data_IF_444844950055
#
_entry.id   IF_444844950055
#
_cell.length_a   1.000
_cell.length_b   1.000
_cell.length_c   1.000
_cell.angle_alpha   90.00
_cell.angle_beta   90.00
_cell.angle_gamma   90.00
#
_symmetry.space_group_name_H-M   'P 1'
#
loop_
_entity.id
_entity.type
_entity.pdbx_description
1 polymer ?
#
# COMPACT_ATOMS: atom_id res chain seq x y z
N UNK A 1 25.29 -42.87 -8.50
CA UNK A 1 23.85 -42.10 -8.53
C UNK A 1 23.56 -42.67 -7.12
N UNK A 2 23.33 -41.26 -6.67
CA UNK A 2 22.47 -40.62 -5.70
C UNK A 2 21.53 -40.91 -5.97
N UNK A 3 20.05 -41.98 -4.82
CA UNK A 3 18.60 -41.67 -5.17
C UNK A 3 18.24 -40.55 -4.58
N UNK A 4 17.58 -40.01 -5.60
CA UNK A 4 16.65 -38.88 -5.60
C UNK A 4 15.37 -39.13 -4.59
N UNK A 5 15.44 -38.84 -3.36
CA UNK A 5 14.72 -38.72 -2.21
C UNK A 5 13.67 -37.78 -2.91
N UNK A 6 12.30 -38.61 -3.61
CA UNK A 6 11.65 -38.16 -4.48
C UNK A 6 10.86 -37.84 -3.19
N UNK A 7 9.95 -36.66 -2.66
CA UNK A 7 9.24 -36.32 -1.42
C UNK A 7 7.81 -35.80 -2.04
N UNK A 8 6.96 -36.99 -2.09
CA UNK A 8 5.48 -36.80 -2.55
C UNK A 8 5.12 -35.29 -1.82
N UNK A 9 4.05 -34.60 -2.39
CA UNK A 9 3.56 -33.58 -2.05
C UNK A 9 2.24 -34.19 -0.79
N UNK A 10 2.17 -33.67 0.19
CA UNK A 10 1.23 -33.76 0.97
C UNK A 10 -0.03 -34.31 0.96
N UNK A 11 -0.30 -35.74 1.09
CA UNK A 11 -1.98 -35.58 1.02
C UNK A 11 -1.62 -36.97 -0.08
N UNK A 12 -0.86 -37.01 -1.17
CA UNK A 12 -0.74 -38.11 -1.64
C UNK A 12 -1.23 -39.56 -1.65
N UNK A 13 -1.78 -40.03 -0.48
CA UNK A 13 -2.28 -41.47 -0.10
C UNK A 13 -3.90 -41.31 -0.65
N UNK A 14 -4.64 -39.89 -0.69
CA UNK A 14 -5.62 -39.70 -0.60
C UNK A 14 -6.09 -39.24 -1.79
N UNK A 15 -5.10 -39.29 -3.12
CA UNK A 15 -5.10 -39.21 -4.57
C UNK A 15 -6.36 -40.00 -5.26
N UNK A 16 -6.25 -41.32 -4.88
CA UNK A 16 -7.06 -42.26 -5.52
C UNK A 16 -8.59 -42.52 -4.96
N UNK A 17 -8.29 -42.28 -3.57
CA UNK A 17 -9.93 -41.94 -3.14
C UNK A 17 -10.84 -40.76 -3.36
N UNK A 18 -10.10 -39.75 -3.49
CA UNK A 18 -10.82 -38.20 -4.40
C UNK A 18 -11.00 -38.64 -6.09
N UNK A 19 -10.13 -39.67 -6.54
CA UNK A 19 -10.52 -39.98 -7.68
C UNK A 19 -12.07 -40.87 -7.80
N UNK A 20 -11.61 -41.79 -7.34
CA UNK A 20 -13.00 -43.13 -7.19
C UNK A 20 -14.06 -41.74 -6.82
N UNK A 21 -14.22 -40.70 -5.71
CA UNK A 21 -15.38 -40.34 -5.57
C UNK A 21 -15.52 -39.05 -6.36
N UNK A 22 -14.50 -39.05 -7.24
CA UNK A 22 -15.31 -38.12 -8.37
C UNK A 22 -16.18 -39.40 -8.96
N UNK A 23 -15.17 -40.20 -9.62
CA UNK A 23 -15.81 -41.13 -10.46
C UNK A 23 -17.34 -41.64 -10.20
N UNK A 24 -17.60 -41.86 -8.99
CA UNK A 24 -19.24 -41.82 -8.05
C UNK A 24 -19.95 -41.00 -7.58
N UNK A 25 -19.27 -39.90 -7.98
CA UNK A 25 -19.91 -38.37 -8.15
C UNK A 25 -20.44 -38.02 -6.97
N UNK A 26 -20.00 -38.94 -5.52
CA UNK A 26 -19.84 -38.99 -4.18
C UNK A 26 -19.75 -37.45 -3.70
N UNK A 27 -20.65 -36.66 -3.22
CA UNK A 27 -19.86 -35.53 -2.88
C UNK A 27 -19.53 -35.53 -1.21
N UNK A 28 -20.37 -36.21 -0.96
CA UNK A 28 -20.14 -36.16 0.51
C UNK A 28 -18.80 -36.42 1.18
N UNK A 29 -18.43 -37.95 0.06
CA UNK A 29 -17.02 -38.20 0.26
C UNK A 29 -16.23 -37.35 -0.52
N UNK A 30 -15.99 -36.39 -1.24
CA UNK A 30 -15.36 -35.70 -1.97
C UNK A 30 -15.08 -34.82 -0.52
N UNK A 31 -16.56 -33.82 -0.02
CA UNK A 31 -16.03 -32.94 0.68
C UNK A 31 -15.35 -33.47 1.95
N UNK A 32 -15.09 -34.51 2.47
CA UNK A 32 -14.41 -35.29 3.49
C UNK A 32 -13.08 -35.59 2.90
N UNK A 33 -12.67 -36.24 1.96
CA UNK A 33 -11.14 -36.01 1.08
C UNK A 33 -10.26 -34.66 1.48
N UNK A 34 -11.21 -33.44 0.91
CA UNK A 34 -10.64 -32.31 0.58
C UNK A 34 -10.30 -31.35 2.08
N UNK A 35 -11.62 -31.95 2.95
CA UNK A 35 -10.88 -31.34 3.86
C UNK A 35 -9.58 -32.00 5.04
N UNK A 36 -9.52 -32.66 4.64
CA UNK A 36 -8.48 -33.64 4.78
C UNK A 36 -7.05 -33.47 4.05
N UNK A 37 -7.59 -33.49 2.96
CA UNK A 37 -6.00 -32.88 2.35
C UNK A 37 -5.82 -31.36 2.53
N UNK A 38 -6.24 -30.45 2.87
CA UNK A 38 -6.47 -29.13 3.41
C UNK A 38 -5.73 -29.26 4.66
N UNK A 39 -6.03 -30.05 5.57
CA UNK A 39 -5.52 -30.43 7.03
C UNK A 39 -4.16 -30.73 6.71
N UNK A 40 -3.66 -32.09 6.06
CA UNK A 40 -2.79 -32.53 6.28
C UNK A 40 -1.61 -31.23 5.27
N UNK A 41 -1.79 -30.69 4.67
CA UNK A 41 -1.43 -29.66 3.76
C UNK A 41 -0.90 -28.51 4.62
N UNK A 42 -1.57 -27.90 5.66
CA UNK A 42 -1.39 -27.21 6.50
C UNK A 42 -0.29 -27.40 7.68
N UNK A 43 -0.65 -28.50 7.61
CA UNK A 43 0.26 -29.46 9.13
C UNK A 43 1.61 -29.67 8.51
N UNK A 44 1.97 -29.92 7.62
CA UNK A 44 3.59 -29.97 6.71
C UNK A 44 3.98 -28.53 6.61
N UNK A 45 2.76 -27.78 6.07
CA UNK A 45 3.28 -26.25 6.70
C UNK A 45 4.26 -25.63 7.45
N UNK A 46 3.81 -26.27 8.39
CA UNK A 46 3.75 -25.37 10.07
C UNK A 46 5.49 -26.48 10.47
N UNK A 47 5.40 -27.67 9.95
CA UNK A 47 6.51 -28.66 10.24
C UNK A 47 7.80 -27.68 9.26
N UNK A 48 7.63 -27.73 8.07
CA UNK A 48 7.92 -27.48 6.93
C UNK A 48 9.30 -25.63 7.35
N UNK A 49 8.48 -25.15 8.12
CA UNK A 49 9.14 -23.50 8.68
C UNK A 49 9.93 -23.51 9.34
N UNK A 50 10.67 -24.86 9.95
CA UNK A 50 11.71 -25.19 10.99
C UNK A 50 13.07 -25.49 9.78
N UNK A 51 12.99 -26.39 8.70
CA UNK A 51 14.37 -26.42 7.72
C UNK A 51 14.12 -25.60 6.46
N UNK A 52 14.92 -24.38 6.33
CA UNK A 52 15.59 -24.43 5.18
C UNK A 52 16.05 -25.65 4.46
N UNK A 53 15.16 -26.00 2.91
CA UNK A 53 16.15 -26.53 2.11
C UNK A 53 16.45 -25.72 0.97
N UNK A 54 17.60 -25.12 0.78
CA UNK A 54 17.94 -24.77 -0.66
C UNK A 54 18.02 -25.54 -1.90
N UNK A 55 17.80 -27.15 -2.08
CA UNK A 55 17.13 -27.68 -3.36
C UNK A 55 15.64 -27.88 -3.78
N UNK A 56 15.55 -27.30 -4.39
CA UNK A 56 13.55 -27.36 -5.47
C UNK A 56 13.98 -29.50 -4.87
N UNK A 57 12.59 -29.23 -4.81
CA UNK A 57 12.11 -30.86 -4.90
C UNK A 57 11.74 -31.02 -6.28
N UNK A 58 11.88 -32.41 -6.52
CA UNK A 58 11.36 -33.00 -8.05
C UNK A 58 9.91 -33.31 -7.83
N UNK A 59 9.10 -32.92 -8.78
CA UNK A 59 7.84 -33.37 -8.60
C UNK A 59 7.22 -34.10 -9.59
N UNK A 60 6.42 -35.36 -9.13
CA UNK A 60 6.04 -36.03 -10.16
C UNK A 60 4.82 -35.47 -11.20
N UNK A 61 4.49 -35.99 -12.28
CA UNK A 61 3.72 -35.68 -13.45
C UNK A 61 2.09 -36.15 -13.05
N UNK A 62 2.44 -37.34 -12.34
CA UNK A 62 0.48 -37.36 -11.44
C UNK A 62 0.17 -36.53 -10.35
N UNK A 63 1.04 -36.08 -9.94
CA UNK A 63 1.19 -35.30 -8.96
C UNK A 63 0.46 -34.02 -8.86
N UNK A 64 1.19 -32.91 -10.44
CA UNK A 64 0.56 -31.86 -11.20
C UNK A 64 -0.68 -31.82 -11.18
N UNK A 65 -1.00 -33.11 -11.81
CA UNK A 65 -2.19 -33.70 -12.77
C UNK A 65 -2.80 -33.51 -12.17
N UNK A 66 -3.21 -34.50 -10.54
CA UNK A 66 -3.88 -34.21 -9.15
C UNK A 66 -4.57 -32.66 -9.14
N UNK A 67 -3.45 -31.83 -8.75
CA UNK A 67 -3.86 -30.60 -8.26
C UNK A 67 -4.21 -29.86 -9.18
N UNK A 68 -3.75 -29.34 -10.13
CA UNK A 68 -4.05 -29.07 -11.48
C UNK A 68 -5.29 -29.24 -12.17
N UNK A 69 -6.23 -30.49 -12.34
CA UNK A 69 -7.12 -30.94 -12.85
C UNK A 69 -7.91 -31.57 -12.11
N UNK A 70 -7.74 -32.83 -11.20
CA UNK A 70 -8.76 -32.81 -10.31
C UNK A 70 -9.31 -32.20 -8.93
N UNK A 71 -8.16 -31.85 -8.33
CA UNK A 71 -8.79 -30.41 -7.45
C UNK A 71 -9.21 -28.76 -8.20
N UNK A 72 -8.20 -29.22 -8.73
CA UNK A 72 -8.33 -27.65 -9.53
C UNK A 72 -9.90 -27.12 -10.32
N UNK A 73 -10.03 -28.17 -11.12
CA UNK A 73 -11.22 -28.69 -11.29
C UNK A 73 -12.66 -28.31 -10.40
N UNK A 74 -12.66 -28.95 -9.48
CA UNK A 74 -13.31 -28.91 -7.96
C UNK A 74 -13.63 -27.01 -8.20
N UNK A 75 -12.90 -26.32 -7.48
CA UNK A 75 -12.38 -25.04 -7.75
C UNK A 75 -13.77 -24.46 -8.26
N UNK A 76 -14.31 -25.16 -9.45
CA UNK A 76 -15.30 -24.43 -10.51
C UNK A 76 -16.54 -25.34 -10.31
N UNK A 77 -16.85 -25.82 -9.38
CA UNK A 77 -17.89 -27.37 -9.60
C UNK A 77 -19.35 -26.07 -8.94
N UNK A 78 -20.24 -26.65 -10.00
CA UNK A 78 -21.30 -25.88 -10.48
C UNK A 78 -22.43 -26.56 -8.90
N UNK A 79 -22.44 -28.07 -9.13
CA UNK A 79 -23.87 -28.36 -7.86
C UNK A 79 -23.76 -28.40 -6.77
N UNK A 80 -22.29 -28.80 -6.13
CA UNK A 80 -21.94 -28.02 -4.97
C UNK A 80 -20.87 -26.86 -4.54
N UNK A 81 -21.57 -25.98 -3.72
CA UNK A 81 -20.87 -25.08 -3.08
C UNK A 81 -20.14 -25.25 -2.14
N UNK A 82 -20.18 -26.16 -1.47
CA UNK A 82 -19.47 -27.13 -0.32
C UNK A 82 -18.47 -27.36 -0.97
N UNK A 83 -18.36 -28.15 -1.82
CA UNK A 83 -17.73 -28.79 -2.43
C UNK A 83 -16.38 -27.92 -3.17
N UNK A 84 -16.62 -26.98 -3.49
CA UNK A 84 -16.42 -25.73 -4.44
C UNK A 84 -15.34 -24.91 -3.71
N UNK A 85 -15.99 -24.45 -2.28
CA UNK A 85 -15.03 -23.91 -0.88
C UNK A 85 -13.77 -25.00 -0.66
N UNK A 86 -14.22 -26.23 -0.30
CA UNK A 86 -13.75 -26.78 -0.17
C UNK A 86 -12.14 -27.16 -1.14
N UNK A 87 -12.81 -27.59 -2.49
CA UNK A 87 -11.46 -27.67 -2.94
C UNK A 87 -10.22 -26.35 -3.36
N UNK A 88 -11.02 -25.23 -3.22
CA UNK A 88 -10.45 -23.93 -3.08
C UNK A 88 -9.48 -23.91 -1.78
N UNK A 89 -9.98 -23.65 -0.70
CA UNK A 89 -9.15 -24.33 0.75
C UNK A 89 -7.80 -25.14 0.69
N UNK A 90 -8.23 -26.38 0.17
CA UNK A 90 -7.38 -26.97 -0.04
C UNK A 90 -6.10 -26.78 -1.37
N UNK A 91 -6.53 -26.42 -2.46
CA UNK A 91 -5.74 -25.70 -2.90
C UNK A 91 -4.92 -24.72 -2.38
N UNK A 92 -5.32 -23.69 -2.42
CA UNK A 92 -4.93 -22.51 -1.07
C UNK A 92 -3.59 -23.49 -0.21
N UNK A 93 -3.79 -24.05 0.47
CA UNK A 93 -2.83 -24.97 1.36
C UNK A 93 -1.88 -25.36 0.85
N UNK A 94 -2.27 -26.20 -0.80
CA UNK A 94 -1.14 -26.97 -1.27
C UNK A 94 -0.13 -26.02 -2.15
N UNK A 95 -0.51 -25.11 -2.50
CA UNK A 95 0.22 -24.00 -3.23
C UNK A 95 1.59 -23.40 -2.96
N UNK A 96 1.91 -23.36 -1.35
CA UNK A 96 2.66 -23.22 -0.96
C UNK A 96 3.88 -24.76 -1.35
N UNK A 97 4.04 -26.27 -1.00
CA UNK A 97 4.54 -27.05 -1.32
C UNK A 97 4.58 -27.42 -2.55
N UNK A 98 3.76 -27.04 -3.58
CA UNK A 98 3.98 -26.92 -5.23
C UNK A 98 5.03 -25.95 -5.40
N UNK A 99 4.57 -24.84 -4.96
CA UNK A 99 5.75 -23.70 -5.42
C UNK A 99 7.42 -23.70 -5.02
N UNK A 100 7.29 -24.99 -3.78
CA UNK A 100 8.63 -25.22 -3.37
C UNK A 100 9.20 -26.30 -4.35
N UNK A 101 8.86 -27.22 -5.60
CA UNK A 101 9.44 -28.10 -6.72
C UNK A 101 9.72 -27.44 -7.81
N UNK A 102 10.21 -28.13 -8.90
CA UNK A 102 10.40 -27.74 -10.19
C UNK A 102 9.29 -27.70 -11.24
N UNK A 103 7.70 -27.73 -10.41
CA UNK A 103 6.83 -27.78 -11.36
C UNK A 103 6.99 -27.09 -12.75
N UNK A 104 7.62 -25.77 -12.34
CA UNK A 104 7.25 -25.12 -14.33
C UNK A 104 8.26 -25.58 -15.04
N UNK A 105 9.51 -26.07 -14.38
CA UNK A 105 10.24 -26.75 -15.10
C UNK A 105 10.10 -28.28 -16.27
N UNK A 106 9.23 -28.51 -15.47
CA UNK A 106 8.33 -30.33 -15.83
C UNK A 106 7.49 -30.46 -16.96
N UNK A 107 8.19 -31.82 -17.62
CA UNK A 107 7.41 -31.36 -18.83
C UNK A 107 6.03 -31.25 -19.70
N UNK A 108 5.70 -31.67 -18.60
CA UNK A 108 3.92 -31.24 -18.67
C UNK A 108 3.53 -29.83 -18.38
N UNK A 109 4.35 -29.10 -17.38
CA UNK A 109 3.66 -27.79 -17.59
C UNK A 109 3.26 -27.22 -18.61
N UNK A 110 3.89 -27.43 -19.95
CA UNK A 110 3.21 -26.60 -20.82
C UNK A 110 1.20 -27.02 -20.97
N UNK A 111 1.14 -28.16 -21.43
CA UNK A 111 0.00 -28.99 -21.33
C UNK A 111 -0.84 -27.95 -20.14
N UNK A 112 -0.67 -28.43 -18.49
CA UNK A 112 -1.13 -27.86 -18.08
C UNK A 112 -1.64 -26.54 -17.53
N UNK A 113 -0.71 -25.98 -17.91
CA UNK A 113 -0.44 -24.10 -18.18
C UNK A 113 -1.20 -23.24 -19.58
N UNK A 114 -1.60 -24.67 -20.48
CA UNK A 114 -2.72 -23.97 -21.51
C UNK A 114 -3.88 -23.86 -20.42
N UNK A 115 -4.24 -24.88 -19.95
CA UNK A 115 -5.73 -25.16 -19.37
C UNK A 115 -6.07 -24.64 -18.29
N UNK A 116 -4.97 -23.94 -17.01
CA UNK A 116 -5.24 -22.72 -16.36
C UNK A 116 -4.96 -21.39 -17.29
N UNK A 117 -4.55 -21.46 -18.54
CA UNK A 117 -4.42 -20.08 -18.62
C UNK A 117 -6.06 -19.42 -19.77
N UNK A 118 -6.01 -20.95 -20.12
CA UNK A 118 -7.50 -20.82 -20.87
C UNK A 118 -8.81 -21.40 -20.80
N UNK A 119 -8.47 -22.05 -19.87
CA UNK A 119 -10.37 -22.75 -19.38
C UNK A 119 -10.64 -22.64 -17.81
N UNK A 120 -9.42 -21.91 -17.20
CA UNK A 120 -9.53 -21.92 -15.93
C UNK A 120 -9.92 -20.28 -15.88
N UNK A 121 -9.16 -19.68 -16.95
CA UNK A 121 -9.81 -18.06 -16.38
C UNK A 121 -10.92 -17.56 -17.31
N UNK A 122 -11.61 -18.16 -18.16
CA UNK A 122 -13.03 -18.15 -18.59
C UNK A 122 -13.65 -18.83 -17.93
N UNK A 123 -13.83 -19.95 -16.96
CA UNK A 123 -14.64 -20.38 -15.71
C UNK A 123 -14.50 -19.30 -14.77
N UNK A 124 -13.47 -18.76 -14.11
CA UNK A 124 -13.35 -17.80 -13.54
C UNK A 124 -13.93 -16.22 -13.55
N UNK A 125 -13.71 -15.87 -15.22
CA UNK A 125 -14.72 -14.77 -15.69
C UNK A 125 -15.84 -15.22 -15.51
N UNK A 126 -16.58 -15.99 -15.64
CA UNK A 126 -18.11 -16.08 -15.04
C UNK A 126 -18.60 -16.17 -13.79
N UNK A 127 -17.56 -16.88 -12.98
CA UNK A 127 -17.58 -16.99 -11.46
C UNK A 127 -17.56 -15.23 -11.32
N UNK A 128 -16.55 -14.25 -11.69
CA UNK A 128 -16.78 -13.30 -11.20
C UNK A 128 -18.05 -12.26 -11.39
N UNK A 129 -17.96 -12.72 -12.69
CA UNK A 129 -19.67 -11.93 -13.30
C UNK A 129 -20.87 -11.98 -12.90
N UNK A 130 -20.91 -13.87 -12.04
CA UNK A 130 -21.83 -14.05 -11.54
C UNK A 130 -22.11 -14.00 -9.56
N UNK A 131 -20.85 -12.95 -9.30
CA UNK A 131 -20.24 -12.01 -8.10
C UNK A 131 -20.10 -13.59 -7.33
N UNK A 132 -19.83 -14.57 -7.45
CA UNK A 132 -18.89 -15.98 -6.58
C UNK A 132 -18.48 -14.96 -5.59
N UNK A 133 -18.41 -14.95 -3.97
CA UNK A 133 -17.74 -14.05 -2.84
C UNK A 133 -16.53 -14.88 -3.07
N UNK A 134 -15.93 -16.06 -3.71
CA UNK A 134 -14.30 -16.87 -3.50
C UNK A 134 -13.92 -16.57 -5.22
N UNK A 135 -14.09 -15.47 -5.98
CA UNK A 135 -13.70 -15.81 -7.67
C UNK A 135 -12.29 -14.82 -7.20
N UNK A 136 -11.88 -13.99 -6.12
CA UNK A 136 -10.77 -13.44 -5.91
C UNK A 136 -9.18 -14.32 -5.39
N UNK A 137 -10.27 -15.22 -4.78
CA UNK A 137 -9.42 -16.08 -4.17
C UNK A 137 -8.71 -17.37 -4.87
N UNK A 138 -9.40 -17.60 -5.77
CA UNK A 138 -9.73 -18.56 -7.11
C UNK A 138 -8.44 -17.71 -7.82
N UNK A 139 -8.76 -16.82 -8.75
CA UNK A 139 -7.77 -15.67 -9.23
C UNK A 139 -6.50 -15.99 -8.70
N UNK A 140 -6.19 -15.60 -7.06
CA UNK A 140 -5.12 -16.00 -6.36
C UNK A 140 -3.95 -17.07 -6.47
N UNK A 141 -5.13 -18.27 -5.96
CA UNK A 141 -4.22 -19.65 -6.04
C UNK A 141 -4.00 -19.80 -7.76
N UNK A 142 -4.18 -19.48 -8.89
CA UNK A 142 -3.95 -19.70 -10.43
C UNK A 142 -2.39 -18.99 -10.12
N UNK A 143 -3.08 -17.52 -10.05
CA UNK A 143 -2.12 -16.12 -10.10
C UNK A 143 -0.89 -16.63 -9.57
N UNK A 144 -0.83 -17.52 -8.02
CA UNK A 144 0.86 -17.97 -7.73
C UNK A 144 1.06 -19.43 -8.26
N UNK A 145 0.28 -19.56 -8.65
CA UNK A 145 0.70 -20.69 -9.46
C UNK A 145 1.61 -20.88 -11.07
N UNK A 146 0.82 -19.26 -11.46
CA UNK A 146 1.46 -18.94 -12.70
C UNK A 146 2.32 -17.83 -12.62
N UNK A 147 2.90 -17.48 -11.32
CA UNK A 147 4.09 -16.68 -10.80
C UNK A 147 5.39 -15.88 -12.53
N UNK A 148 5.87 -17.55 -12.81
CA UNK A 148 6.34 -17.00 -13.77
C UNK A 148 6.05 -16.76 -15.28
N UNK A 149 5.50 -17.60 -15.60
CA UNK A 149 4.37 -17.03 -16.90
C UNK A 149 3.56 -15.77 -17.28
N UNK A 150 3.17 -15.32 -15.72
CA UNK A 150 2.49 -13.94 -15.81
C UNK A 150 3.92 -12.98 -15.86
N UNK A 151 5.11 -13.19 -15.63
CA UNK A 151 6.59 -12.42 -15.91
C UNK A 151 7.00 -12.96 -17.26
N UNK A 152 6.41 -13.53 -17.42
CA UNK A 152 7.34 -14.14 -19.37
C UNK A 152 5.84 -13.44 -20.40
N UNK A 153 6.39 -12.34 -20.83
CA UNK A 153 5.53 -11.85 -21.56
C UNK A 153 4.31 -11.31 -21.34
N UNK A 154 2.76 -10.85 -22.63
CA UNK A 154 2.05 -9.98 -22.23
C UNK A 154 0.65 -10.81 -22.26
N UNK A 155 1.16 -12.40 -22.99
CA UNK A 155 -0.38 -12.70 -23.30
C UNK A 155 -0.91 -13.33 -22.26
N UNK A 156 -0.47 -13.94 -21.04
CA UNK A 156 -0.88 -14.90 -20.06
C UNK A 156 -1.46 -13.97 -19.13
N UNK A 157 -0.55 -12.62 -18.55
CA UNK A 157 -0.75 -11.86 -18.08
C UNK A 157 -2.50 -10.82 -18.10
N UNK A 158 -2.41 -10.77 -19.52
CA UNK A 158 -3.72 -10.22 -20.16
C UNK A 158 -4.76 -10.79 -19.82
N UNK A 159 -4.94 -11.74 -19.84
CA UNK A 159 -6.03 -12.85 -19.58
C UNK A 159 -6.11 -12.71 -17.98
N UNK A 160 -5.41 -13.07 -17.28
CA UNK A 160 -5.94 -12.55 -15.92
C UNK A 160 -6.32 -10.78 -15.33
N UNK A 161 -5.57 -9.75 -16.44
CA UNK A 161 -5.66 -8.59 -15.81
C UNK A 161 -7.51 -8.47 -16.71
N UNK A 162 -7.59 -8.89 -17.55
CA UNK A 162 -8.82 -8.44 -18.00
C UNK A 162 -10.24 -9.02 -16.83
N UNK A 163 -9.59 -9.88 -16.54
CA UNK A 163 -10.35 -10.35 -15.13
C UNK A 163 -10.73 -9.27 -14.29
N UNK A 164 -9.64 -8.95 -13.56
CA UNK A 164 -9.41 -8.08 -12.64
C UNK A 164 -10.17 -6.17 -13.31
N UNK A 165 -9.74 -5.99 -14.37
CA UNK A 165 -9.96 -4.75 -14.69
C UNK A 165 -11.69 -4.88 -14.67
N UNK A 166 -12.58 -5.76 -14.86
CA UNK A 166 -14.29 -5.80 -15.39
C UNK A 166 -14.32 -5.71 -13.97
N UNK A 167 -13.85 -5.91 -13.12
CA UNK A 167 -13.64 -6.15 -11.16
C UNK A 167 -14.12 -4.25 -11.18
N UNK A 168 -12.82 -4.12 -11.47
CA UNK A 168 -12.77 -2.45 -10.89
C UNK A 168 -14.17 -1.46 -12.08
N UNK A 169 -14.28 -2.08 -13.07
CA UNK A 169 -15.56 -1.41 -13.81
C UNK A 169 -16.68 -1.65 -12.82
N UNK A 170 -16.94 -2.86 -11.94
CA UNK A 170 -18.28 -3.25 -11.56
C UNK A 170 -18.76 -2.42 -10.69
N UNK A 171 -20.12 -1.91 -10.73
CA UNK A 171 -20.88 -1.34 -9.39
C UNK A 171 -20.81 -1.50 -7.89
N UNK A 172 -20.56 -3.26 -8.30
CA UNK A 172 -20.64 -3.58 -6.63
C UNK A 172 -18.70 -3.10 -5.66
N UNK A 173 -19.66 -2.94 -4.50
CA UNK A 173 -18.32 -2.43 -3.73
C UNK A 173 -17.79 -3.38 -3.43
N UNK A 174 -18.06 -4.69 -3.23
CA UNK A 174 -17.25 -5.76 -2.73
C UNK A 174 -16.63 -6.36 -3.95
N UNK A 175 -17.07 -6.29 -5.87
CA UNK A 175 -16.12 -6.79 -6.24
C UNK A 175 -14.72 -6.02 -6.78
N UNK A 176 -15.38 -4.93 -6.18
CA UNK A 176 -14.13 -3.50 -6.55
C UNK A 176 -12.74 -3.45 -5.66
N UNK A 177 -13.19 -3.92 -4.20
CA UNK A 177 -12.12 -4.15 -2.85
C UNK A 177 -11.79 -5.80 -3.48
N UNK A 178 -12.36 -6.69 -3.54
CA UNK A 178 -11.78 -7.98 -3.99
C UNK A 178 -10.77 -7.89 -5.42
N UNK A 179 -10.88 -7.02 -6.49
CA UNK A 179 -10.17 -6.68 -7.62
C UNK A 179 -8.91 -5.98 -7.29
N UNK A 180 -8.71 -4.99 -6.36
CA UNK A 180 -7.73 -4.61 -5.51
C UNK A 180 -6.90 -5.09 -4.44
N UNK A 181 -7.56 -7.17 -4.10
CA UNK A 181 -7.17 -7.23 -3.31
C UNK A 181 -5.96 -8.48 -4.50
N UNK A 182 -6.56 -8.80 -5.67
CA UNK A 182 -6.05 -9.32 -6.76
C UNK A 182 -4.55 -8.59 -7.13
N UNK A 183 -5.08 -7.31 -7.36
CA UNK A 183 -4.03 -6.05 -7.61
C UNK A 183 -2.79 -6.19 -6.63
N UNK A 184 -3.13 -6.23 -5.77
CA UNK A 184 -1.87 -6.29 -4.97
C UNK A 184 -1.08 -7.41 -4.06
N UNK A 185 -1.94 -8.61 -4.64
CA UNK A 185 -1.10 -9.98 -5.13
C UNK A 185 -0.70 -9.63 -6.36
N UNK A 186 -0.65 -9.35 -7.34
CA UNK A 186 -0.24 -9.42 -8.75
C UNK A 186 1.27 -8.45 -8.16
N UNK A 187 1.41 -7.28 -7.38
CA UNK A 187 2.57 -6.15 -7.40
C UNK A 187 3.55 -7.39 -6.53
N UNK A 188 3.22 -8.24 -5.49
CA UNK A 188 3.59 -8.69 -5.07
C UNK A 188 4.74 -9.90 -5.62
N UNK A 189 3.93 -10.35 -6.21
CA UNK A 189 4.39 -11.10 -7.47
C UNK A 189 5.61 -10.49 -8.40
N UNK A 190 5.37 -9.41 -9.17
CA UNK A 190 6.48 -8.74 -9.79
C UNK A 190 7.79 -8.15 -8.37
N UNK A 191 7.13 -8.07 -7.49
CA UNK A 191 8.64 -8.36 -6.42
C UNK A 191 8.92 -9.28 -6.13
N UNK A 192 8.54 -10.29 -5.69
CA UNK A 192 8.89 -11.83 -5.49
C UNK A 192 10.07 -12.40 -7.08
N UNK A 193 9.45 -12.14 -7.84
CA UNK A 193 10.10 -12.16 -9.59
C UNK A 193 11.23 -11.09 -9.96
N UNK A 194 11.68 -10.39 -8.77
CA UNK A 194 12.46 -8.95 -9.21
C UNK A 194 12.07 -7.84 -10.32
N UNK A 195 10.86 -7.91 -10.94
CA UNK A 195 10.30 -7.89 -11.79
C UNK A 195 9.48 -6.11 -11.56
N UNK A 196 9.38 -6.07 -10.35
CA UNK A 196 8.60 -4.79 -9.93
C UNK A 196 9.23 -3.14 -10.46
N UNK A 197 10.44 -3.19 -10.66
CA UNK A 197 11.30 -2.20 -11.31
C UNK A 197 10.83 -1.64 -12.65
N UNK A 198 10.16 -3.04 -13.40
CA UNK A 198 10.46 -2.46 -15.33
C UNK A 198 9.70 -0.92 -15.07
N UNK A 199 9.80 -0.30 -15.77
CA UNK A 199 9.16 0.77 -16.17
C UNK A 199 7.34 0.71 -16.69
N UNK A 200 7.61 -0.59 -17.50
CA UNK A 200 6.21 -0.71 -18.26
C UNK A 200 4.89 -1.67 -17.31
N UNK A 201 5.77 -2.06 -16.12
CA UNK A 201 5.01 -2.55 -14.84
C UNK A 201 4.72 -1.90 -13.98
N UNK A 202 5.66 -0.75 -13.60
CA UNK A 202 5.82 -0.06 -12.60
C UNK A 202 4.72 1.05 -13.06
N UNK A 203 4.33 1.60 -14.61
CA UNK A 203 2.99 2.27 -15.36
C UNK A 203 2.01 1.05 -15.20
N UNK A 204 1.62 0.09 -15.26
CA UNK A 204 0.47 -0.77 -15.41
C UNK A 204 0.34 -0.62 -13.72
N UNK A 205 0.93 -1.03 -12.80
CA UNK A 205 0.26 -0.94 -11.59
C UNK A 205 -0.22 0.47 -11.00
N UNK A 206 0.25 1.12 -11.28
CA UNK A 206 -0.12 2.73 -11.29
C UNK A 206 -1.51 3.28 -11.95
N UNK A 207 -2.18 2.25 -12.96
CA UNK A 207 -3.23 2.56 -13.54
C UNK A 207 -4.66 2.67 -12.78
N UNK A 208 -4.98 1.88 -11.80
CA UNK A 208 -6.18 1.42 -10.83
C UNK A 208 -5.88 2.73 -9.91
N UNK A 209 -4.37 2.57 -9.38
CA UNK A 209 -4.12 3.48 -8.25
C UNK A 209 -4.44 5.26 -8.27
N UNK A 210 -4.24 5.60 -9.80
CA UNK A 210 -4.03 7.08 -9.78
C UNK A 210 -5.91 7.23 -10.70
N UNK A 211 -6.38 6.40 -10.60
CA UNK A 211 -8.15 6.40 -11.20
C UNK A 211 -8.98 7.16 -10.29
N UNK A 212 -9.60 8.69 -10.35
CA UNK A 212 -11.19 8.45 -9.38
C UNK A 212 -11.61 8.23 -9.12
N UNK A 213 -12.42 6.32 -10.34
CA UNK A 213 -13.63 6.32 -10.49
C UNK A 213 -13.95 5.44 -9.25
N UNK A 214 -13.43 5.65 -7.99
CA UNK A 214 -14.17 5.30 -6.63
C UNK A 214 -13.32 6.12 -5.14
N UNK A 215 -14.38 6.66 -5.16
CA UNK A 215 -14.34 7.68 -3.95
C UNK A 215 -15.36 6.98 -2.29
N UNK A 216 -14.64 5.71 -2.27
CA UNK A 216 -15.52 5.02 -1.15
C UNK A 216 -13.76 4.90 0.05
N UNK A 217 -13.86 5.02 1.48
CA UNK A 217 -12.99 4.82 2.35
C UNK A 217 -12.21 3.55 2.29
N UNK A 218 -13.31 2.55 2.05
CA UNK A 218 -12.23 0.73 1.70
C UNK A 218 -11.77 0.97 0.65
N UNK A 219 -12.15 1.26 -0.54
CA UNK A 219 -10.73 1.38 -1.56
C UNK A 219 -9.90 2.50 -1.46
N UNK A 220 -10.70 3.65 -0.82
CA UNK A 220 -9.07 4.41 -0.78
C UNK A 220 -8.22 3.78 0.70
N UNK A 221 -7.73 2.67 0.99
CA UNK A 221 -7.29 2.12 1.90
C UNK A 221 -6.58 1.04 1.20
N UNK A 222 -7.25 0.12 0.72
CA UNK A 222 -6.64 -0.74 -0.54
C UNK A 222 -5.82 -0.08 -1.26
N UNK A 223 -6.24 1.34 -1.72
CA UNK A 223 -5.15 2.01 -2.91
C UNK A 223 -3.43 2.14 -1.60
N UNK A 224 -4.09 2.58 -0.70
CA UNK A 224 -2.70 3.09 0.23
C UNK A 224 -2.06 2.09 0.60
N UNK A 225 -2.22 0.98 0.66
CA UNK A 225 -1.63 -0.48 0.98
C UNK A 225 -0.56 -0.89 0.48
N UNK A 226 -1.39 -0.44 -1.17
CA UNK A 226 -0.50 -0.99 -2.69
C UNK A 226 0.62 0.05 -2.90
N UNK A 227 0.13 1.57 -2.79
CA UNK A 227 1.07 2.66 -2.45
C UNK A 227 2.35 2.54 -1.80
N UNK A 228 2.21 1.85 -0.80
CA UNK A 228 2.87 1.64 0.64
C UNK A 228 3.85 0.82 0.13
N UNK A 229 3.35 -0.58 0.05
CA UNK A 229 3.75 -1.59 -0.53
C UNK A 229 5.07 -0.83 -1.46
N UNK A 230 4.26 -0.64 -3.23
CA UNK A 230 5.13 -0.16 -3.60
C UNK A 230 6.37 0.71 -3.34
N UNK A 231 6.03 1.89 -2.80
CA UNK A 231 7.30 2.73 -2.28
C UNK A 231 8.35 1.68 -1.33
N UNK A 232 7.94 0.73 -0.36
CA UNK A 232 8.87 -0.26 -0.03
C UNK A 232 9.93 -1.15 -0.62
N UNK A 233 8.96 -1.44 -1.54
CA UNK A 233 10.17 -2.51 -2.82
C UNK A 233 10.71 -1.47 -3.64
N UNK A 234 10.24 -0.64 -4.07
CA UNK A 234 11.14 0.36 -4.73
C UNK A 234 12.19 1.60 -4.02
N UNK A 235 12.28 1.55 -3.05
CA UNK A 235 13.07 2.82 -2.22
C UNK A 235 14.42 2.92 -2.90
N UNK A 236 14.89 2.19 -2.95
CA UNK A 236 16.35 2.35 -3.41
C UNK A 236 16.63 3.01 -5.02
N UNK A 237 15.12 3.22 -5.90
CA UNK A 237 15.00 3.62 -7.54
C UNK A 237 14.01 4.74 -7.10
N UNK A 238 12.88 4.75 -6.14
CA UNK A 238 12.71 6.18 -6.03
C UNK A 238 12.81 7.40 -6.46
N UNK A 239 13.90 7.57 -6.54
CA UNK A 239 14.32 8.84 -7.48
C UNK A 239 14.19 8.63 -9.00
N UNK A 240 14.77 7.85 -9.38
CA UNK A 240 14.15 7.44 -11.13
C UNK A 240 12.46 7.65 -10.97
N UNK A 241 11.86 7.39 -10.29
CA UNK A 241 10.29 6.68 -10.52
C UNK A 241 8.90 7.72 -10.31
N UNK A 242 10.21 9.36 -9.29
CA UNK A 242 9.51 10.34 -8.40
C UNK A 242 8.00 10.33 -9.23
N UNK A 243 8.04 10.95 -10.56
CA UNK A 243 6.59 11.26 -11.45
C UNK A 243 5.70 10.28 -11.43
N UNK A 244 5.81 8.99 -11.32
CA UNK A 244 5.12 7.86 -11.32
C UNK A 244 4.68 7.51 -10.14
N UNK A 245 5.65 7.41 -9.47
CA UNK A 245 5.21 6.29 -8.10
C UNK A 245 4.78 7.73 -6.82
N UNK A 246 6.11 8.37 -6.60
CA UNK A 246 6.01 9.56 -5.09
C UNK A 246 5.15 10.17 -5.31
N UNK A 247 5.39 11.23 -6.15
CA UNK A 247 4.51 12.35 -6.61
C UNK A 247 2.75 12.20 -6.47
N UNK A 248 2.58 11.25 -7.36
CA UNK A 248 1.29 10.73 -7.37
C UNK A 248 0.59 9.87 -5.64
N UNK A 249 1.50 9.65 -4.99
CA UNK A 249 1.31 9.10 -3.54
C UNK A 249 1.03 10.26 -3.20
N UNK A 250 1.86 11.08 -3.29
CA UNK A 250 1.68 12.35 -2.28
C UNK A 250 0.35 13.17 -2.18
N UNK A 251 0.07 13.27 -4.05
CA UNK A 251 -1.00 13.50 -4.32
C UNK A 251 -2.50 13.03 -3.71
N UNK A 252 -2.14 11.16 -3.47
CA UNK A 252 -3.33 10.87 -3.11
C UNK A 252 -3.32 11.70 -1.63
N UNK A 253 -2.12 11.10 -0.90
CA UNK A 253 -2.04 11.47 0.65
C UNK A 253 -2.40 13.32 0.95
N UNK A 254 -2.06 14.46 0.30
CA UNK A 254 -2.49 15.69 0.38
C UNK A 254 -2.73 16.58 -0.43
N UNK A 255 -2.97 16.10 -1.86
CA UNK A 255 -3.32 17.14 -2.75
C UNK A 255 -2.33 17.06 -3.46
N UNK A 256 -2.33 17.68 -4.86
CA UNK A 256 -1.42 18.28 -5.71
C UNK A 256 -1.31 19.80 -5.57
N UNK A 257 0.23 19.68 -5.30
CA UNK A 257 0.89 20.91 -5.13
C UNK A 257 0.80 22.13 -6.07
N UNK A 258 0.00 22.32 -7.26
CA UNK A 258 0.20 22.68 -8.66
C UNK A 258 -0.69 24.60 -8.24
N UNK A 259 -1.18 24.50 -6.89
CA UNK A 259 -2.39 25.89 -6.76
C UNK A 259 -1.28 25.92 -5.64
N UNK A 260 -1.51 27.79 -4.76
CA UNK A 260 -0.84 27.73 -3.42
C UNK A 260 -1.40 26.66 -2.72
N UNK A 261 -0.16 26.84 -1.61
CA UNK A 261 -0.14 25.32 -0.58
C UNK A 261 -1.94 26.17 0.65
N UNK A 262 -2.38 24.77 0.84
CA UNK A 262 -3.64 25.24 1.35
C UNK A 262 -5.02 25.77 0.72
N UNK A 263 -5.00 26.08 -0.60
CA UNK A 263 -5.71 27.21 -1.33
C UNK A 263 -7.30 25.89 -1.72
N UNK A 264 -7.53 24.61 -1.09
CA UNK A 264 -8.76 23.96 -1.51
C UNK A 264 -9.28 24.18 0.02
N UNK A 265 -8.83 24.62 0.59
CA UNK A 265 -9.81 24.69 2.41
C UNK A 265 -10.13 26.11 1.90
N UNK A 266 -9.95 26.92 1.61
CA UNK A 266 -11.16 28.28 0.47
C UNK A 266 -11.95 28.35 -0.34
N UNK A 267 -12.36 26.95 -0.79
CA UNK A 267 -13.18 26.41 -1.84
C UNK A 267 -13.84 25.82 -1.78
N UNK A 268 -15.18 26.12 -1.67
CA UNK A 268 -16.44 24.65 -1.50
C UNK A 268 -15.98 23.56 -2.39
N UNK A 269 -15.71 23.36 -3.37
CA UNK A 269 -14.77 22.48 -3.93
C UNK A 269 -14.44 21.14 -3.66
N UNK A 270 -13.43 21.80 -2.47
CA UNK A 270 -13.11 20.65 -1.60
C UNK A 270 -13.82 19.35 -0.94
N UNK A 271 -15.27 19.34 -0.74
CA UNK A 271 -15.71 18.86 0.03
C UNK A 271 -16.13 17.92 -1.07
N UNK A 272 -16.40 17.81 -2.69
CA UNK A 272 -16.78 16.79 -3.40
C UNK A 272 -14.87 16.42 -4.69
N UNK A 273 -13.73 17.03 -4.41
CA UNK A 273 -13.00 17.01 -5.35
C UNK A 273 -11.20 16.69 -4.66
N UNK A 274 -11.32 16.79 -3.08
CA UNK A 274 -10.65 16.03 -2.31
C UNK A 274 -9.83 15.15 -2.16
N UNK A 275 -8.33 15.49 -1.81
CA UNK A 275 -7.65 13.97 -1.92
C UNK A 275 -8.10 13.16 -0.80
N UNK A 276 -7.87 11.64 -1.52
CA UNK A 276 -8.08 10.98 -0.39
C UNK A 276 -8.09 11.11 1.34
N UNK A 277 -6.41 11.19 1.77
CA UNK A 277 -6.07 11.59 2.43
C UNK A 277 -6.72 12.83 3.11
N UNK A 278 -7.66 13.88 2.52
CA UNK A 278 -8.38 14.70 3.36
C UNK A 278 -10.04 14.42 3.38
N UNK A 279 -9.77 13.41 2.93
CA UNK A 279 -12.01 13.02 3.23
C UNK A 279 -12.06 12.25 4.13
N UNK A 280 -11.09 11.22 4.00
CA UNK A 280 -11.50 9.91 4.87
C UNK A 280 -10.13 9.59 6.51
N UNK A 281 -10.75 9.77 7.70
CA UNK A 281 -10.01 10.19 8.82
C UNK A 281 -8.79 8.72 8.71
N UNK A 282 -9.45 7.50 8.25
CA UNK A 282 -8.51 6.59 8.07
C UNK A 282 -7.26 6.79 7.66
N UNK A 283 -7.22 7.34 6.17
CA UNK A 283 -6.41 8.06 5.34
C UNK A 283 -5.33 9.25 5.75
N UNK A 284 -6.20 10.24 6.61
CA UNK A 284 -5.29 11.63 7.36
C UNK A 284 -4.55 10.36 8.45
N UNK A 285 -4.81 9.55 9.24
CA UNK A 285 -3.89 8.89 9.95
C UNK A 285 -2.87 8.40 9.35
N UNK A 286 -2.98 7.43 8.49
CA UNK A 286 -2.05 7.06 7.27
C UNK A 286 -0.99 7.56 6.62
N UNK A 287 -1.81 8.99 6.18
CA UNK A 287 -0.62 9.91 5.41
C UNK A 287 0.01 10.80 6.68
N UNK A 288 -0.58 10.63 7.64
CA UNK A 288 0.74 11.38 8.42
C UNK A 288 1.84 10.44 9.24
N UNK A 289 1.66 8.96 9.13
CA UNK A 289 2.59 7.87 9.65
C UNK A 289 3.42 8.07 8.30
N UNK A 290 2.87 7.95 6.92
CA UNK A 290 4.05 7.92 6.01
C UNK A 290 4.91 9.02 5.64
N UNK A 291 3.94 10.27 5.89
CA UNK A 291 4.88 12.05 5.85
C UNK A 291 5.99 11.11 6.33
N UNK A 292 6.02 10.84 7.85
CA UNK A 292 7.04 11.02 8.81
C UNK A 292 8.30 10.17 8.76
N UNK A 293 7.44 8.60 7.90
CA UNK A 293 8.66 7.44 7.52
C UNK A 293 9.61 8.28 5.88
N UNK A 294 8.66 9.10 5.20
CA UNK A 294 9.44 9.68 4.22
C UNK A 294 10.75 10.96 4.58
N UNK A 295 10.04 11.34 5.76
CA UNK A 295 11.00 12.68 5.93
C UNK A 295 12.44 12.27 6.70
N UNK A 296 12.38 11.22 7.17
CA UNK A 296 13.57 10.43 8.47
C UNK A 296 12.91 9.49 9.52
N UNK A 297 13.49 9.27 10.26
CA UNK A 297 13.40 8.30 11.51
C UNK A 297 12.02 8.55 11.95
N UNK A 298 10.96 7.35 11.95
CA UNK A 298 9.69 7.55 12.29
C UNK A 298 9.76 7.40 14.01
N UNK A 299 9.88 7.91 14.73
CA UNK A 299 9.48 7.45 15.87
C UNK A 299 8.33 7.38 16.32
N UNK A 300 8.20 6.48 17.44
CA UNK A 300 7.30 5.80 18.26
C UNK A 300 6.07 6.75 17.97
N UNK A 301 5.84 7.59 17.95
CA UNK A 301 4.52 8.49 18.10
C UNK A 301 4.09 8.32 17.56
N UNK A 302 4.41 7.59 15.86
CA UNK A 302 3.88 7.89 14.61
C UNK A 302 2.62 6.55 14.86
N UNK A 303 2.98 5.55 15.89
CA UNK A 303 2.11 4.35 16.28
C UNK A 303 0.92 4.99 16.72
N UNK A 304 0.97 6.00 17.53
CA UNK A 304 -0.37 6.64 18.23
C UNK A 304 -1.76 7.06 17.16
N UNK A 305 -0.99 7.65 15.99
CA UNK A 305 -1.78 8.06 14.51
C UNK A 305 -2.94 6.57 14.44
N UNK A 306 -2.26 5.34 14.90
CA UNK A 306 -3.00 4.06 14.52
C UNK A 306 -4.55 4.08 15.20
N UNK A 307 -5.26 4.59 15.10
CA UNK A 307 -6.86 4.64 16.25
C UNK A 307 -7.86 4.05 15.11
N UNK A 308 -8.60 3.68 15.74
CA UNK A 308 -9.97 2.75 15.26
C UNK A 308 -10.80 4.34 14.61
N UNK A 309 -11.44 4.36 13.76
CA UNK A 309 -12.18 5.33 13.17
C UNK A 309 -13.23 5.29 13.89
N UNK A 310 -14.14 4.62 14.17
CA UNK A 310 -15.64 4.05 15.22
C UNK A 310 -15.39 2.76 15.81
N UNK A 311 -15.93 2.98 16.97
CA UNK A 311 -15.91 1.07 18.16
C UNK A 311 -16.59 0.12 16.50
N UNK A 312 -16.15 -0.17 15.71
CA UNK A 312 -16.17 -1.35 14.78
C UNK A 312 -15.13 -2.45 15.31
N UNK A 313 -14.29 -2.26 15.94
CA UNK A 313 -13.64 -3.30 16.70
C UNK A 313 -12.35 -3.73 15.21
N UNK A 314 -12.13 -3.25 13.88
CA UNK A 314 -11.12 -3.65 12.84
C UNK A 314 -10.34 -2.07 13.22
N UNK A 315 -9.03 -2.47 13.87
CA UNK A 315 -8.16 -1.93 13.84
C UNK A 315 -6.95 -1.52 12.65
N UNK A 316 -6.94 -0.34 12.70
CA UNK A 316 -6.20 0.31 11.62
C UNK A 316 -4.65 -0.53 11.85
N UNK A 317 -4.64 -0.99 10.56
CA UNK A 317 -3.21 -1.67 9.99
C UNK A 317 -2.80 -0.94 9.17
N UNK A 318 -1.14 -0.69 9.93
CA UNK A 318 -0.01 0.10 9.08
C UNK A 318 1.11 -1.27 8.82
N UNK A 319 1.62 -1.28 7.57
CA UNK A 319 2.75 -2.02 7.72
C UNK A 319 4.37 -1.90 7.54
N UNK A 320 4.55 -1.44 8.58
CA UNK A 320 5.87 -0.75 9.60
C UNK A 320 7.53 -1.56 8.71
N UNK A 321 7.96 -0.52 7.83
CA UNK A 321 8.95 -0.65 7.01
C UNK A 321 9.92 -1.45 7.99
N UNK A 322 10.58 -2.62 7.85
CA UNK A 322 11.55 -3.59 8.69
C UNK A 322 12.58 -2.42 8.93
N UNK A 323 13.37 -1.59 7.70
CA UNK A 323 14.31 -0.43 7.22
C UNK A 323 13.71 0.81 7.21
N UNK A 324 14.78 1.50 7.96
CA UNK A 324 13.99 3.19 7.69
C UNK A 324 13.85 3.56 6.01
N UNK A 325 12.40 4.25 6.40
CA UNK A 325 11.90 4.20 4.67
C UNK A 325 12.05 6.15 4.28
N UNK A 326 13.10 6.72 4.93
CA UNK A 326 13.43 7.99 4.48
C UNK A 326 13.85 7.84 2.96
N UNK A 327 13.39 9.20 2.35
CA UNK A 327 13.65 9.32 0.80
C UNK A 327 15.27 9.89 0.54
N UNK A 328 15.65 9.30 -0.36
CA UNK A 328 17.11 10.49 -0.54
C UNK A 328 17.03 11.81 -0.73
N UNK A 329 18.34 12.05 -0.73
CA UNK A 329 18.78 13.36 -0.15
C UNK A 329 18.71 14.04 -1.58
N UNK A 330 18.49 13.31 -2.76
CA UNK A 330 18.64 13.69 -4.26
C UNK A 330 16.99 13.59 -4.68
N UNK A 331 16.16 12.98 -4.11
CA UNK A 331 15.16 12.85 -4.25
C UNK A 331 13.78 14.12 -3.31
N UNK A 332 15.01 14.12 -2.11
CA UNK A 332 14.35 15.71 -1.48
C UNK A 332 14.47 16.74 -1.93
N UNK A 333 15.77 16.76 -2.80
CA UNK A 333 16.34 18.13 -3.49
C UNK A 333 15.21 18.62 -4.89
N UNK A 334 14.91 16.95 -5.51
CA UNK A 334 14.01 17.05 -6.67
C UNK A 334 12.96 17.51 -6.51
N UNK A 335 12.30 17.21 -5.24
CA UNK A 335 10.93 17.20 -4.95
C UNK A 335 10.41 18.07 -3.80
N UNK A 336 12.01 18.85 -3.32
CA UNK A 336 11.82 19.75 -1.87
C UNK A 336 10.40 20.61 -1.64
N UNK A 337 9.81 21.43 -2.96
CA UNK A 337 8.54 22.30 -2.71
C UNK A 337 7.47 21.32 -2.40
N UNK A 338 7.13 20.57 -2.64
CA UNK A 338 5.83 19.69 -2.84
C UNK A 338 6.06 18.77 -1.24
N UNK A 339 7.24 18.68 -0.84
CA UNK A 339 7.34 18.20 0.73
C UNK A 339 7.18 19.17 1.40
N UNK A 340 7.71 20.33 0.98
CA UNK A 340 7.26 21.36 2.45
C UNK A 340 5.66 21.87 2.47
N UNK A 341 5.56 21.63 1.17
CA UNK A 341 3.83 21.66 0.66
C UNK A 341 3.19 21.01 1.49
N UNK A 342 3.58 19.94 2.05
CA UNK A 342 2.45 18.26 1.87
C UNK A 342 2.79 18.28 3.74
N UNK A 343 3.93 18.92 4.16
CA UNK A 343 3.89 18.88 5.76
C UNK A 343 2.94 20.04 6.42
N UNK A 344 2.53 21.28 5.95
CA UNK A 344 1.70 21.98 5.94
C UNK A 344 0.57 21.50 5.58
N UNK A 345 0.24 20.65 5.16
CA UNK A 345 -0.92 19.94 4.21
C UNK A 345 -1.24 19.04 5.69
N UNK A 346 -0.12 18.16 5.99
CA UNK A 346 -0.07 17.27 7.32
C UNK A 346 -0.37 18.23 8.36
N UNK A 347 0.13 19.07 8.46
CA UNK A 347 -0.87 20.03 10.02
C UNK A 347 -1.80 20.18 9.96
N UNK A 348 -2.36 20.48 9.05
CA UNK A 348 -3.72 20.54 8.65
C UNK A 348 -4.74 19.34 9.14
N UNK A 349 -3.96 18.46 8.63
CA UNK A 349 -4.97 16.99 8.74
C UNK A 349 -4.78 16.69 10.04
N UNK A 350 -3.91 16.95 10.90
CA UNK A 350 -3.40 16.66 12.59
C UNK A 350 -4.21 17.45 13.19
N UNK A 351 -4.86 18.83 13.10
CA UNK A 351 -5.58 19.68 13.34
C UNK A 351 -7.19 19.09 14.19
N UNK A 352 -7.28 18.25 13.01
CA UNK A 352 -8.67 17.60 13.10
C UNK A 352 -8.85 16.43 13.59
N UNK A 353 -7.77 16.02 14.56
CA UNK A 353 -7.24 14.35 14.88
C UNK A 353 -7.14 14.94 16.96
N UNK A 354 -7.92 15.73 17.31
CA UNK A 354 -8.18 16.24 18.69
C UNK A 354 -7.97 15.24 19.50
N UNK A 355 -8.14 13.98 19.56
CA UNK A 355 -8.71 12.98 20.31
C UNK A 355 -6.76 12.27 20.00
N UNK A 356 -5.77 12.67 19.55
CA UNK A 356 -4.55 12.21 19.91
C UNK A 356 -3.43 13.58 20.25
N UNK A 357 -2.51 13.04 20.97
CA UNK A 357 -1.01 13.95 20.69
C UNK A 357 -0.83 14.54 19.55
N UNK A 358 -1.53 14.97 18.58
CA UNK A 358 -1.49 15.72 17.57
C UNK A 358 -0.13 17.09 17.20
N UNK A 359 -0.55 17.21 18.47
CA UNK A 359 0.84 18.54 18.71
C UNK A 359 2.73 17.37 18.69
N UNK A 360 2.45 16.60 19.60
CA UNK A 360 3.67 15.93 19.55
C UNK A 360 4.21 15.12 17.85
N UNK A 361 2.59 14.45 17.34
CA UNK A 361 2.84 13.94 15.78
C UNK A 361 3.44 15.15 14.95
N UNK A 362 2.74 16.51 15.02
CA UNK A 362 3.33 17.63 13.99
C UNK A 362 4.60 17.84 14.22
N UNK A 363 5.15 18.28 15.72
CA UNK A 363 6.85 18.44 15.76
C UNK A 363 7.82 17.62 15.49
N UNK A 364 7.35 16.43 15.15
CA UNK A 364 8.08 15.20 14.46
C UNK A 364 8.27 15.06 13.21
N UNK A 365 6.80 15.25 12.60
CA UNK A 365 6.75 15.75 11.59
C UNK A 365 8.11 17.17 10.83
N UNK A 366 7.53 18.44 11.32
CA UNK A 366 8.63 19.84 11.24
C UNK A 366 10.36 19.03 11.75
N UNK A 367 10.39 18.64 12.68
CA UNK A 367 11.94 18.15 13.41
C UNK A 367 12.72 17.78 11.72
N UNK A 368 11.87 16.56 11.45
CA UNK A 368 12.65 16.24 10.04
C UNK A 368 12.42 16.51 9.13
N UNK A 369 11.38 17.67 8.67
CA UNK A 369 11.75 18.31 7.92
C UNK A 369 12.85 19.36 7.77
N UNK A 370 13.22 19.88 8.96
CA UNK A 370 14.42 20.95 9.48
C UNK A 370 15.37 20.04 9.17
N UNK A 371 15.31 19.12 9.91
CA UNK A 371 16.66 18.24 9.46
C UNK A 371 17.12 18.00 8.48
N UNK A 372 16.24 18.18 7.33
CA UNK A 372 16.20 17.56 5.79
C UNK A 372 16.81 18.65 4.83
N UNK A 373 15.90 20.06 5.92
CA UNK A 373 16.45 20.99 4.85
C UNK A 373 17.98 21.71 5.56
N UNK A 374 18.39 21.38 6.66
CA UNK A 374 19.44 21.94 7.27
C UNK A 374 20.84 21.22 6.64
N UNK A 375 20.81 19.58 5.74
CA UNK A 375 21.54 19.04 5.33
C UNK A 375 21.56 19.00 3.75
N UNK A 376 20.36 19.79 3.37
CA UNK A 376 19.92 20.41 1.95
C UNK A 376 21.13 21.39 1.38
N UNK A 377 21.87 20.79 0.42
CA UNK A 377 23.38 21.30 -0.40
C UNK A 377 23.11 21.83 -1.80
N UNK A 378 21.76 21.76 -2.60
CA UNK A 378 21.65 21.76 -3.70
C UNK A 378 21.02 23.04 -3.55
N UNK A 379 19.60 23.42 -3.07
CA UNK A 379 18.42 24.10 -2.89
C UNK A 379 19.19 25.21 -2.27
N UNK A 380 18.95 26.35 -2.48
CA UNK A 380 19.04 27.66 -1.42
C UNK A 380 18.04 27.51 -0.18
N UNK A 381 18.81 27.49 0.62
CA UNK A 381 18.21 27.78 2.16
C UNK A 381 17.09 28.97 1.77
N UNK A 382 17.56 30.18 1.32
CA UNK A 382 16.46 31.22 1.06
C UNK A 382 15.09 31.06 0.39
N UNK A 383 15.40 29.94 -0.67
CA UNK A 383 14.30 29.15 -1.56
C UNK A 383 12.99 28.68 -0.45
N UNK A 384 13.85 27.58 0.12
CA UNK A 384 13.18 26.85 1.20
C UNK A 384 12.71 27.33 2.13
N UNK A 385 12.72 28.60 2.27
CA UNK A 385 12.55 29.27 4.04
C UNK A 385 10.94 30.09 3.22
N UNK A 386 11.69 30.29 1.90
CA UNK A 386 10.20 31.65 1.44
C UNK A 386 9.20 30.61 0.79
N UNK A 387 9.06 29.36 0.63
CA UNK A 387 8.18 28.56 0.74
C UNK A 387 7.50 27.97 1.70
N UNK A 388 8.28 27.60 2.87
CA UNK A 388 8.16 27.38 4.58
C UNK A 388 6.86 29.23 5.09
N UNK A 389 7.38 29.95 4.25
CA UNK A 389 6.59 31.68 4.66
C UNK A 389 5.13 31.43 4.10
N UNK A 390 5.34 30.90 2.22
CA UNK A 390 4.55 30.94 2.03
C UNK A 390 3.22 30.28 2.15
N UNK A 391 3.70 28.63 2.84
CA UNK A 391 2.46 28.08 3.55
C UNK A 391 2.07 28.48 4.87
N UNK A 392 2.82 29.28 5.83
CA UNK A 392 2.50 29.40 6.69
C UNK A 392 1.98 30.84 6.77
N UNK A 393 1.72 31.80 5.57
CA UNK A 393 0.81 32.48 5.79
C UNK A 393 -0.49 32.01 5.33
N UNK A 394 -0.53 30.29 4.40
CA UNK A 394 -1.98 30.45 3.97
C UNK A 394 -2.47 29.86 5.16
N UNK A 395 -1.76 29.19 5.92
CA UNK A 395 -2.03 28.52 7.51
C UNK A 395 -2.63 29.53 8.42
N UNK A 396 -2.04 30.96 8.61
CA UNK A 396 -2.72 31.95 8.91
C UNK A 396 -4.13 32.38 8.40
N UNK A 397 -3.96 32.33 7.29
CA UNK A 397 -4.98 33.05 6.56
C UNK A 397 -5.98 31.69 6.46
N UNK A 398 -5.79 30.44 7.33
CA UNK A 398 -6.92 29.60 7.06
C UNK A 398 -7.24 29.96 8.92
N UNK A 399 -6.80 30.28 9.67
CA UNK A 399 -7.02 30.38 10.58
C UNK A 399 -7.97 31.30 11.07
N UNK A 400 -7.45 32.52 10.14
CA UNK A 400 -8.30 33.62 10.83
C UNK A 400 -9.91 33.60 9.87
N UNK A 401 -9.94 32.54 8.84
CA UNK A 401 -11.38 32.21 8.53
C UNK A 401 -11.56 31.60 9.51
N UNK A 402 -11.07 30.11 10.00
CA UNK A 402 -11.58 29.00 11.14
C UNK A 402 -11.76 29.97 12.67
N UNK A 403 -12.65 30.95 12.78
CA UNK A 403 -12.30 31.76 13.93
C UNK A 403 -12.27 30.70 15.39
N UNK A 404 -13.19 29.98 15.57
CA UNK A 404 -13.24 28.84 16.05
C UNK A 404 -12.36 27.36 16.46
N UNK A 405 -11.62 27.76 15.49
CA UNK A 405 -11.01 26.09 15.45
C UNK A 405 -9.54 26.27 16.16
N UNK A 406 -9.23 25.96 17.97
CA UNK A 406 -8.52 26.17 18.36
C UNK A 406 -7.23 25.54 18.39
N UNK A 407 -7.43 23.81 17.72
CA UNK A 407 -6.32 22.76 17.42
C UNK A 407 -5.33 23.73 16.02
N UNK A 408 -6.23 24.05 15.52
CA UNK A 408 -5.51 24.92 14.29
C UNK A 408 -4.57 26.02 14.43
N UNK A 409 -5.07 26.44 15.61
CA UNK A 409 -4.09 28.02 15.85
C UNK A 409 -2.93 27.39 16.97
N UNK A 410 -3.18 26.24 17.64
CA UNK A 410 -2.08 25.97 18.69
C UNK A 410 -1.07 25.01 17.33
N UNK A 411 -1.15 24.33 16.74
CA UNK A 411 -0.79 23.86 15.28
C UNK A 411 0.07 24.88 15.06
N UNK A 412 -0.55 26.25 14.19
CA UNK A 412 0.26 27.39 14.00
C UNK A 412 1.37 27.82 14.79
N UNK A 413 1.17 28.24 16.21
CA UNK A 413 2.01 27.99 17.17
C UNK A 413 3.15 27.91 17.58
N UNK A 414 2.80 26.12 17.68
CA UNK A 414 3.69 25.23 18.20
C UNK A 414 4.62 25.00 16.84
N UNK A 415 4.31 25.01 15.55
CA UNK A 415 4.77 25.11 14.39
C UNK A 415 5.54 26.13 14.41
N UNK A 416 5.28 27.64 14.55
CA UNK A 416 6.16 28.78 14.40
C UNK A 416 7.40 28.51 15.75
N UNK A 417 6.88 28.08 16.85
CA UNK A 417 7.76 27.91 18.10
C UNK A 417 9.12 26.74 17.25
N UNK A 418 8.68 25.46 17.40
CA UNK A 418 9.39 24.77 16.99
C UNK A 418 10.63 25.09 15.36
N UNK A 419 10.33 25.66 14.81
CA UNK A 419 11.08 26.75 13.27
C UNK A 419 12.08 27.71 14.13
N UNK A 420 11.23 28.57 15.15
CA UNK A 420 12.54 29.61 15.47
C UNK A 420 13.48 28.90 17.05
N UNK A 421 13.21 27.74 17.28
CA UNK A 421 14.06 26.98 18.06
C UNK A 421 15.07 26.12 17.43
N UNK A 422 14.52 26.04 16.22
CA UNK A 422 15.62 25.66 15.48
C UNK A 422 16.76 25.97 14.92
N UNK A 423 18.11 25.44 14.35
CA UNK A 423 18.98 26.57 13.61
C UNK A 423 18.81 26.60 12.26
N UNK A 424 17.65 26.69 12.17
CA UNK A 424 16.86 27.17 10.69
C UNK A 424 17.00 28.27 10.47
N UNK A 425 16.92 29.52 11.45
CA UNK A 425 17.02 30.77 11.71
C UNK A 425 18.09 31.26 11.89
N UNK A 426 19.10 30.82 12.29
CA UNK A 426 20.37 31.18 13.30
C UNK A 426 21.19 31.65 11.84
N UNK A 427 21.78 32.99 12.53
CA UNK A 427 22.84 33.83 11.39
C UNK A 427 24.20 33.65 11.72
N UNK A 428 24.94 33.44 11.41
CA UNK A 428 26.09 33.03 11.82
C UNK A 428 26.96 34.86 11.13
N UNK A 429 27.17 35.41 12.90
CA UNK A 429 27.58 36.87 12.60
C UNK A 429 29.61 36.69 11.93
N UNK A 430 29.02 37.57 10.80
CA UNK A 430 30.33 38.01 9.84
C UNK A 430 30.73 36.65 8.75
N UNK A 431 29.66 35.81 8.69
CA UNK A 431 29.46 35.14 7.42
C UNK A 431 28.31 35.24 6.60
N UNK A 432 26.99 35.45 7.45
CA UNK A 432 25.74 35.30 6.77
C UNK A 432 25.75 36.71 6.24
N UNK A 433 24.79 37.24 5.45
CA UNK A 433 24.93 38.71 5.22
C UNK A 433 23.83 39.31 6.30
N UNK A 434 23.94 40.64 5.95
CA UNK A 434 22.60 41.57 6.90
C UNK A 434 21.30 41.21 6.40
N UNK A 435 21.23 41.06 5.45
CA UNK A 435 20.24 41.09 4.67
C UNK A 435 19.31 39.37 5.15
N UNK A 436 20.09 38.50 5.32
CA UNK A 436 19.69 37.08 5.94
C UNK A 436 19.04 37.47 6.83
N UNK A 437 19.46 38.84 8.17
CA UNK A 437 19.05 38.20 9.54
C UNK A 437 17.26 39.08 9.22
N UNK A 438 17.31 40.34 8.44
CA UNK A 438 15.89 41.00 8.17
C UNK A 438 15.41 40.09 7.31
N UNK A 439 15.43 39.08 6.32
CA UNK A 439 14.58 37.88 5.84
C UNK A 439 14.23 37.16 6.68
N UNK A 440 14.88 36.61 7.75
CA UNK A 440 14.44 35.83 8.75
C UNK A 440 13.51 36.81 9.73
N UNK A 441 13.61 37.66 10.29
CA UNK A 441 12.90 38.64 10.81
C UNK A 441 11.51 39.03 9.83
N UNK A 442 11.45 39.07 8.76
CA UNK A 442 10.22 39.13 7.89
C UNK A 442 9.52 38.12 7.45
N UNK A 443 10.01 36.83 7.93
CA UNK A 443 9.50 35.46 8.08
C UNK A 443 8.68 35.08 9.19
N UNK A 444 8.98 35.44 10.32
CA UNK A 444 8.49 35.14 11.71
C UNK A 444 7.82 36.00 11.66
N UNK A 445 7.82 37.65 12.15
CA UNK A 445 7.31 38.60 12.56
C UNK A 445 6.24 39.30 11.99
N UNK A 446 5.42 38.83 10.71
CA UNK A 446 4.00 38.69 10.42
C UNK A 446 3.58 38.50 11.23
N UNK A 447 3.86 36.69 11.78
CA UNK A 447 2.83 35.89 12.32
C UNK A 447 2.79 36.11 14.08
N UNK A 448 4.19 36.73 14.36
CA UNK A 448 3.74 36.69 16.12
C UNK A 448 3.14 37.89 16.47
N UNK A 449 3.20 38.91 15.43
CA UNK A 449 2.77 40.38 15.82
C UNK A 449 1.22 40.81 14.98
N UNK A 450 0.84 39.59 14.81
CA UNK A 450 -0.45 39.47 13.70
C UNK A 450 -1.74 39.50 14.84
N UNK A 451 -2.23 40.99 14.99
CA UNK A 451 -3.22 41.25 16.04
C UNK A 451 -4.98 40.77 16.23
N UNK A 452 -5.12 40.32 14.68
CA UNK A 452 -6.24 39.60 14.69
C UNK A 452 -5.95 37.88 15.21
N UNK A 453 -4.88 37.70 15.71
CA UNK A 453 -4.75 36.02 16.00
C UNK A 453 -5.03 36.51 17.48
N UNK A 454 -5.91 35.73 18.65
CA UNK A 454 -5.70 36.11 19.70
C UNK A 454 -4.94 35.86 20.24
N UNK A 455 -4.15 35.62 21.68
CA UNK A 455 -3.10 35.17 22.00
C UNK A 455 -3.64 33.74 22.94
N UNK A 456 -2.24 32.99 22.56
CA UNK A 456 -3.01 31.18 23.10
C UNK A 456 -3.14 31.70 24.44
N UNK A 457 -4.16 31.16 24.97
CA UNK A 457 -4.57 30.71 26.70
C UNK A 457 -3.38 30.23 27.25
N UNK A 458 -2.65 31.00 27.63
CA UNK A 458 -1.29 30.04 28.67
C UNK A 458 -1.83 29.07 29.52
N UNK A 459 -0.64 27.95 28.99
CA UNK A 459 -1.10 27.34 30.09
C UNK A 459 -1.18 27.64 31.16
N UNK A 460 -1.68 27.56 32.54
CA UNK A 460 -1.03 27.89 33.79
C UNK A 460 0.01 26.90 34.08
N UNK A 461 1.26 27.70 34.69
CA UNK A 461 2.55 26.95 35.10
C UNK A 461 1.79 25.34 35.85
#
# INVERSE_FOLDING_TARGET
>A
MTPSHHHSLPGHELYDRLREALRLASYDELDSILNELKTVCCTAAEESGKKECDKKRSIEKDELKFWLIDVGRLMFEEKSTKTRELALDAFESAVVHIRATDYQDHSSWSELREIVSKEYTSLLDIARSEKDPNWHRVWSVLVRIMNRDLCQGSTIINMFLSIVEAGFRSPELSIREQSFDCWRLLVEIFANNKQINIPKRVKLICIPLKSSKSKTETIALKKFDIWWYLLCQLRSQLDTMAETIFEPFIYFCFGPSFKTPLCYYFDESYKELGAPGKMYQSIKQLSGIALIHLLGPATDICKTLLTCPDNSGSTLSFEFPQTEMAISDMLFSTKAKLIIDSCIECTVLLSEMQHLDYRAVNRCVWNNLIRRIQNEKTIPKNDMLQWIKEDMNALLKLCLNSKHDTALRDLLYDTLLTIAESDLLHVKIGYDSPEQLMFNYQMIMPFVLNSQLPIPDSPMM
#
